data_IF_963644952138
#
_entry.id   IF_963644952138
#
_cell.length_a   1.000
_cell.length_b   1.000
_cell.length_c   1.000
_cell.angle_alpha   90.00
_cell.angle_beta   90.00
_cell.angle_gamma   90.00
#
_symmetry.space_group_name_H-M   'P 1'
#
loop_
_entity.id
_entity.type
_entity.pdbx_description
1 polymer ?
#
# COMPACT_ATOMS: atom_id res chain seq x y z
N UNK A 1 1.78 -23.61 8.18
CA UNK A 1 0.41 -22.35 7.91
C UNK A 1 0.59 -21.35 8.56
N UNK A 2 0.62 -20.03 8.12
CA UNK A 2 1.27 -18.68 8.94
C UNK A 2 -0.78 -18.72 9.89
N UNK A 3 -0.32 -17.81 11.18
CA UNK A 3 -1.10 -17.78 11.80
C UNK A 3 -1.87 -16.23 11.26
N UNK A 4 -2.96 -15.85 11.15
CA UNK A 4 -3.92 -14.91 11.13
C UNK A 4 -3.52 -13.83 12.14
N UNK A 5 -3.46 -12.38 11.86
CA UNK A 5 -3.28 -11.63 12.95
C UNK A 5 -1.86 -11.01 13.55
N UNK A 6 -0.93 -12.02 12.97
CA UNK A 6 0.52 -11.89 13.44
C UNK A 6 1.74 -11.22 12.33
N UNK A 7 2.89 -10.74 12.91
CA UNK A 7 4.02 -10.50 12.64
C UNK A 7 4.47 -11.20 11.99
N UNK A 8 5.57 -11.58 11.01
CA UNK A 8 5.90 -12.48 10.82
C UNK A 8 7.66 -11.19 9.94
N UNK A 9 8.56 -11.41 10.98
CA UNK A 9 9.83 -11.11 11.04
C UNK A 9 10.75 -11.80 10.37
N UNK A 10 10.55 -12.14 8.25
CA UNK A 10 11.48 -13.24 8.10
C UNK A 10 11.04 -12.19 6.37
N UNK A 11 12.31 -12.90 5.36
CA UNK A 11 12.23 -13.08 3.99
C UNK A 11 10.69 -13.33 3.24
N UNK A 12 10.27 -11.97 2.95
CA UNK A 12 9.04 -11.70 1.98
C UNK A 12 8.55 -13.34 1.08
N UNK A 13 9.51 -13.74 0.18
CA UNK A 13 9.42 -14.72 -0.22
C UNK A 13 9.12 -16.16 0.26
N UNK A 14 9.96 -15.85 1.25
CA UNK A 14 10.12 -17.69 2.22
C UNK A 14 8.49 -17.48 2.68
N UNK A 15 7.89 -16.46 3.57
CA UNK A 15 6.69 -16.15 3.72
C UNK A 15 5.00 -16.46 3.07
N UNK A 16 5.33 -15.70 2.06
CA UNK A 16 4.75 -15.92 0.66
C UNK A 16 4.26 -17.28 0.47
N UNK A 17 5.59 -18.15 0.62
CA UNK A 17 5.35 -19.84 0.46
C UNK A 17 4.41 -20.83 0.99
N UNK A 18 4.47 -19.79 2.45
CA UNK A 18 3.88 -20.43 3.68
C UNK A 18 2.47 -20.62 3.46
N UNK A 19 1.68 -19.02 2.80
CA UNK A 19 -0.04 -18.75 2.10
C UNK A 19 -0.47 -19.87 1.30
N UNK A 20 -1.66 -20.39 1.27
CA UNK A 20 -1.78 -21.05 0.16
C UNK A 20 -2.63 -20.29 -1.02
N UNK A 21 -2.48 -20.88 -2.41
CA UNK A 21 -3.09 -20.45 -3.54
C UNK A 21 -4.06 -19.86 -3.03
N UNK A 22 -4.75 -18.38 -4.04
CA UNK A 22 -5.84 -17.93 -3.69
C UNK A 22 -6.28 -17.48 -2.24
N UNK A 23 -5.62 -17.24 -1.24
CA UNK A 23 -5.96 -17.03 -0.21
C UNK A 23 -5.92 -15.26 0.65
N UNK A 24 -5.87 -14.50 -0.78
CA UNK A 24 -5.54 -13.54 0.27
C UNK A 24 -5.90 -12.39 -0.65
N UNK A 25 -7.06 -11.49 -0.22
CA UNK A 25 -7.77 -10.58 -0.99
C UNK A 25 -7.45 -9.07 -1.42
N UNK A 26 -6.11 -8.88 -0.78
CA UNK A 26 -5.53 -7.86 -0.54
C UNK A 26 -3.44 -7.77 -0.41
N UNK A 27 -3.30 -7.05 -1.39
CA UNK A 27 -1.62 -7.00 -1.45
C UNK A 27 -1.22 -5.68 -1.48
N UNK A 28 -1.08 -5.52 0.00
CA UNK A 28 -0.38 -3.90 -0.17
C UNK A 28 1.31 -3.96 0.12
N UNK A 29 2.26 -3.21 -0.76
CA UNK A 29 3.58 -3.80 -0.46
C UNK A 29 4.30 -2.28 -0.88
N UNK A 30 5.48 -1.93 -0.31
CA UNK A 30 6.40 -1.15 -0.64
C UNK A 30 7.24 -2.07 -0.75
N UNK A 31 7.78 -2.00 -2.19
CA UNK A 31 9.32 -3.17 -2.67
C UNK A 31 10.38 -1.93 -2.36
N UNK A 32 11.61 -2.55 -2.52
CA UNK A 32 12.24 -1.78 -2.25
C UNK A 32 13.04 -1.28 -4.00
N UNK A 33 13.17 -0.26 -4.12
CA UNK A 33 13.07 0.27 -5.40
C UNK A 33 14.54 0.40 -6.19
N UNK A 34 15.92 -0.02 -5.34
CA UNK A 34 17.03 0.38 -5.48
C UNK A 34 17.74 1.27 -6.21
N UNK A 35 17.12 2.48 -5.61
CA UNK A 35 17.32 3.93 -5.78
C UNK A 35 18.29 4.37 -4.96
N UNK A 36 18.66 3.96 -3.91
CA UNK A 36 18.82 4.77 -2.55
C UNK A 36 20.21 3.95 -2.50
N UNK A 37 21.25 4.40 -1.57
CA UNK A 37 22.84 3.76 -1.00
C UNK A 37 22.25 3.13 0.00
N UNK A 38 20.83 2.56 0.83
CA UNK A 38 20.61 2.20 1.31
C UNK A 38 20.90 0.42 1.52
N UNK A 39 21.58 -0.23 2.11
CA UNK A 39 21.98 -1.42 2.11
C UNK A 39 21.08 -2.51 1.99
N UNK A 40 19.93 -2.22 2.43
CA UNK A 40 18.42 -2.68 2.49
C UNK A 40 17.88 -2.76 1.31
N UNK A 41 18.05 -1.26 0.47
CA UNK A 41 17.26 -1.12 -0.92
C UNK A 41 17.80 -2.08 -2.17
N UNK A 42 18.01 -3.35 -1.88
CA UNK A 42 18.11 -4.62 -3.15
C UNK A 42 16.90 -5.05 -3.67
N UNK A 43 16.80 -4.25 -4.66
CA UNK A 43 15.38 -4.69 -5.70
C UNK A 43 15.17 -6.54 -5.35
N UNK A 44 13.93 -6.86 -5.27
CA UNK A 44 13.43 -8.05 -5.87
C UNK A 44 13.21 -8.53 -7.24
N UNK A 45 13.82 -9.55 -7.88
CA UNK A 45 13.72 -10.15 -8.98
C UNK A 45 12.07 -10.10 -9.25
N UNK A 46 11.49 -8.68 -9.79
CA UNK A 46 10.31 -8.86 -10.19
C UNK A 46 9.33 -9.90 -10.79
N UNK A 47 10.43 -10.93 -11.68
CA UNK A 47 9.34 -12.00 -12.38
C UNK A 47 9.30 -12.74 -11.16
N UNK A 48 10.07 -13.20 -9.83
CA UNK A 48 10.18 -13.80 -8.82
C UNK A 48 8.68 -13.03 -7.64
N UNK A 49 8.79 -11.91 -7.55
CA UNK A 49 7.66 -11.58 -6.31
C UNK A 49 6.04 -11.61 -7.78
N UNK A 50 6.05 -11.56 -8.32
CA UNK A 50 5.30 -11.70 -9.43
C UNK A 50 4.66 -12.71 -9.35
N UNK A 51 5.15 -13.94 -9.64
CA UNK A 51 4.85 -15.03 -9.19
C UNK A 51 3.95 -15.95 -8.22
N UNK A 52 4.60 -15.24 -6.66
CA UNK A 52 4.01 -15.12 -5.83
C UNK A 52 2.98 -14.38 -5.28
N UNK A 53 2.91 -13.27 -5.88
CA UNK A 53 1.51 -12.57 -5.64
C UNK A 53 0.24 -13.14 -6.64
N UNK A 54 0.97 -13.55 -7.59
CA UNK A 54 -0.24 -14.27 -8.66
C UNK A 54 -1.05 -15.23 -7.84
N UNK A 55 0.11 -16.09 -7.26
CA UNK A 55 -0.17 -17.49 -6.84
C UNK A 55 -1.57 -17.30 -5.81
N UNK A 56 -0.68 -16.06 -4.60
CA UNK A 56 -1.35 -16.11 -3.78
C UNK A 56 -2.80 -15.24 -3.36
N UNK A 57 -2.75 -14.53 -4.51
CA UNK A 57 -4.26 -13.47 -4.94
C UNK A 57 -5.11 -14.01 -5.16
N UNK A 58 -6.43 -13.48 -4.32
CA UNK A 58 -7.85 -14.28 -5.57
C UNK A 58 -7.70 -14.06 -6.67
N UNK A 59 -8.95 -14.32 -7.56
CA UNK A 59 -9.34 -13.59 -8.96
C UNK A 59 -8.96 -12.58 -8.54
N UNK A 60 -10.36 -11.55 -7.43
CA UNK A 60 -11.22 -10.62 -7.31
C UNK A 60 -10.74 -9.89 -6.30
N UNK A 61 -8.82 -10.35 -5.78
CA UNK A 61 -8.35 -9.58 -5.16
C UNK A 61 -7.46 -8.65 -6.15
N UNK A 62 -7.41 -7.48 -5.06
CA UNK A 62 -6.43 -6.53 -5.25
C UNK A 62 -5.05 -6.34 -4.92
N UNK A 63 -3.92 -6.12 -6.06
CA UNK A 63 -2.48 -5.63 -5.33
C UNK A 63 -2.51 -4.21 -5.71
N UNK A 64 -2.10 -3.48 -4.62
CA UNK A 64 -1.53 -1.99 -4.74
C UNK A 64 -0.24 -2.21 -4.09
N UNK A 65 0.88 -1.20 -4.99
CA UNK A 65 1.87 -1.46 -4.82
C UNK A 65 2.73 -0.01 -4.97
N UNK A 66 3.35 0.67 -3.81
CA UNK A 66 3.90 1.66 -3.74
C UNK A 66 5.25 1.88 -4.66
N UNK A 67 5.10 2.94 -4.96
CA UNK A 67 6.39 3.05 -5.92
C UNK A 67 6.59 4.75 -6.49
N UNK A 68 8.03 4.76 -7.00
CA UNK A 68 8.41 6.13 -7.68
C UNK A 68 9.01 6.38 -8.48
N UNK A 69 9.29 6.69 -9.46
CA UNK A 69 9.84 6.84 -10.81
C UNK A 69 11.47 7.19 -10.35
N UNK A 70 12.09 6.27 -10.98
CA UNK A 70 11.49 5.30 -12.26
C UNK A 70 11.32 4.10 -11.82
N UNK A 71 11.24 3.84 -11.04
CA UNK A 71 11.14 2.55 -10.51
C UNK A 71 9.32 2.04 -11.11
N UNK A 72 8.83 2.64 -11.13
CA UNK A 72 6.84 2.88 -11.14
C UNK A 72 6.91 2.55 -12.32
N UNK A 73 8.13 2.94 -13.60
CA UNK A 73 7.34 2.39 -15.02
C UNK A 73 7.93 0.57 -15.07
N UNK A 74 9.28 0.63 -14.53
CA UNK A 74 9.66 -0.60 -14.56
C UNK A 74 8.53 -1.46 -13.77
N UNK A 75 8.16 -1.30 -12.89
CA UNK A 75 7.32 -2.09 -12.40
C UNK A 75 5.54 -1.97 -13.02
N UNK A 76 5.14 -1.11 -13.50
CA UNK A 76 3.96 -1.13 -14.27
C UNK A 76 3.82 -1.74 -15.50
N UNK A 77 5.38 -1.56 -16.20
CA UNK A 77 5.50 -2.95 -17.36
C UNK A 77 5.80 -4.48 -17.19
N UNK A 78 6.54 -4.31 -16.35
CA UNK A 78 6.74 -5.94 -15.37
C UNK A 78 5.53 -6.77 -14.98
N UNK A 79 3.88 -6.24 -15.25
CA UNK A 79 2.92 -7.13 -15.45
C UNK A 79 1.98 -6.20 -15.80
N UNK A 80 2.04 -5.82 -17.77
CA UNK A 80 0.79 -5.38 -18.13
C UNK A 80 -0.35 -5.83 -17.60
N UNK A 81 -0.40 -6.96 -18.29
CA UNK A 81 -1.21 -8.04 -18.19
C UNK A 81 -2.13 -7.71 -16.55
N UNK A 82 -1.78 -7.56 -15.47
CA UNK A 82 -2.63 -6.84 -14.75
C UNK A 82 -3.00 -5.85 -14.05
N UNK A 83 -1.72 -4.92 -14.80
CA UNK A 83 -2.07 -3.07 -14.11
C UNK A 83 -3.38 -2.99 -14.99
N UNK A 84 -3.40 -1.85 -14.39
CA UNK A 84 -5.30 -1.28 -14.48
C UNK A 84 -5.29 0.57 -14.59
N UNK A 85 -4.73 0.67 -12.91
CA UNK A 85 -4.68 2.03 -13.16
C UNK A 85 -3.40 2.49 -11.58
N UNK A 86 -3.02 3.89 -11.69
CA UNK A 86 -2.24 4.19 -10.73
C UNK A 86 -3.01 5.54 -9.49
N UNK A 87 -2.78 5.50 -8.29
CA UNK A 87 -3.17 6.54 -7.85
C UNK A 87 -1.67 7.53 -7.32
N UNK A 88 -1.43 8.86 -7.19
CA UNK A 88 -0.85 9.62 -7.10
C UNK A 88 -0.79 10.30 -6.01
N UNK A 89 0.29 9.98 -4.95
CA UNK A 89 0.40 10.74 -3.61
C UNK A 89 1.16 11.95 -3.48
N UNK A 90 0.49 12.41 -3.64
CA UNK A 90 1.37 14.24 -3.29
C UNK A 90 1.50 14.06 -1.90
N UNK A 91 2.70 14.80 -1.96
CA UNK A 91 3.61 14.64 -0.56
C UNK A 91 3.35 16.31 -0.18
N UNK A 92 3.00 16.52 1.18
CA UNK A 92 3.10 18.12 1.42
C UNK A 92 4.56 18.69 1.67
N UNK A 93 6.05 17.95 1.66
CA UNK A 93 7.60 18.61 1.28
C UNK A 93 7.62 17.51 0.10
N UNK A 94 7.98 18.09 -1.05
CA UNK A 94 8.78 17.63 -2.29
C UNK A 94 10.20 17.18 -1.29
N UNK A 95 11.19 16.10 -1.99
CA UNK A 95 12.50 15.45 -1.74
C UNK A 95 13.19 16.07 -2.80
N UNK A 96 14.52 15.63 -3.13
CA UNK A 96 15.41 15.82 -4.03
C UNK A 96 15.90 17.45 -4.27
N UNK A 97 15.96 18.09 -3.00
CA UNK A 97 16.36 18.87 -3.36
C UNK A 97 18.06 19.18 -3.58
N UNK A 98 18.92 18.67 -3.28
CA UNK A 98 20.16 18.52 -4.17
C UNK A 98 20.32 18.66 -5.37
N UNK A 99 19.25 18.24 -6.03
CA UNK A 99 19.25 18.73 -7.44
C UNK A 99 18.31 19.04 -7.72
N UNK A 100 17.92 20.42 -7.25
CA UNK A 100 16.87 21.10 -7.76
C UNK A 100 16.73 22.03 -8.77
N UNK A 101 18.79 22.19 -8.57
CA UNK A 101 19.22 22.97 -10.02
C UNK A 101 19.21 22.40 -11.41
N UNK A 102 19.27 21.10 -11.17
CA UNK A 102 19.17 19.84 -12.51
C UNK A 102 17.79 19.30 -12.93
N UNK A 103 16.88 19.21 -12.28
CA UNK A 103 15.82 18.62 -12.06
C UNK A 103 14.34 18.86 -11.51
N UNK A 104 13.74 18.92 -11.60
CA UNK A 104 12.36 18.78 -10.61
C UNK A 104 12.34 18.22 -9.18
N UNK A 105 11.79 18.56 -8.01
CA UNK A 105 11.75 17.95 -6.95
C UNK A 105 10.43 16.96 -6.92
N UNK A 106 10.84 16.00 -6.51
CA UNK A 106 9.89 15.04 -6.48
C UNK A 106 8.51 15.46 -5.57
N UNK A 107 7.65 15.59 -5.75
CA UNK A 107 6.37 15.98 -4.85
C UNK A 107 5.47 14.93 -4.73
N UNK A 108 5.66 14.02 -5.34
CA UNK A 108 4.56 12.60 -5.55
C UNK A 108 5.10 11.12 -5.17
N UNK A 109 4.33 10.18 -5.40
CA UNK A 109 4.76 8.75 -5.11
C UNK A 109 3.58 8.28 -5.75
N UNK A 110 3.30 6.83 -6.41
CA UNK A 110 2.83 5.98 -6.89
C UNK A 110 2.23 5.65 -6.09
N UNK A 111 1.16 4.50 -6.37
CA UNK A 111 0.67 3.57 -6.04
C UNK A 111 0.05 2.62 -7.21
N UNK A 112 0.34 2.09 -7.66
CA UNK A 112 0.19 1.14 -8.47
C UNK A 112 -1.03 0.19 -8.56
N UNK A 113 -1.89 -0.24 -9.21
CA UNK A 113 -3.11 -1.13 -9.47
C UNK A 113 -3.05 -2.22 -10.28
N UNK A 114 -2.86 -3.02 -8.87
CA UNK A 114 -3.54 -4.42 -10.07
C UNK A 114 -4.23 -5.39 -10.10
N UNK A 115 -5.01 -6.09 -10.58
CA UNK A 115 -6.11 -7.20 -10.44
C UNK A 115 -6.10 -8.11 -12.09
N UNK A 116 -6.44 -9.85 -11.66
CA UNK A 116 -7.11 -9.96 -12.27
C UNK A 116 -8.51 -10.02 -12.90
N UNK A 117 -9.65 -9.90 -12.08
CA UNK A 117 -10.93 -9.58 -12.05
C UNK A 117 -11.00 -8.59 -11.57
N UNK A 118 -12.48 -7.20 -11.44
CA UNK A 118 -12.68 -6.90 -10.96
C UNK A 118 -12.76 -6.91 -9.04
N UNK A 119 -12.07 -6.01 -8.40
CA UNK A 119 -11.75 -6.23 -6.84
C UNK A 119 -12.64 -5.14 -6.05
N UNK A 120 -13.31 -5.70 -5.04
CA UNK A 120 -13.72 -4.73 -4.25
C UNK A 120 -13.50 -3.72 -4.20
N UNK A 121 -14.06 -2.69 -4.50
CA UNK A 121 -13.73 -1.15 -4.39
C UNK A 121 -15.23 -0.07 -3.43
N UNK A 122 -14.58 0.35 -2.59
CA UNK A 122 -15.07 1.45 -1.76
C UNK A 122 -14.95 2.79 -1.74
N UNK A 123 -15.15 3.82 -3.09
CA UNK A 123 -15.04 4.67 -3.37
C UNK A 123 -15.80 5.86 -2.04
N UNK A 124 -14.01 6.30 -1.41
CA UNK A 124 -14.01 7.06 -0.17
C UNK A 124 -14.79 8.43 -0.37
N UNK A 125 -15.90 8.42 -0.47
CA UNK A 125 -16.80 9.87 -0.83
C UNK A 125 -16.01 11.05 -0.29
N UNK A 126 -15.98 12.31 -0.38
CA UNK A 126 -15.91 13.85 0.20
C UNK A 126 -17.43 14.65 0.27
N UNK A 127 -17.52 15.10 1.53
CA UNK A 127 -18.73 15.80 1.37
C UNK A 127 -18.42 16.99 1.16
N UNK A 128 -19.33 18.04 1.48
CA UNK A 128 -19.54 19.70 1.49
C UNK A 128 -18.89 20.27 -0.05
N UNK A 129 -19.08 19.51 -0.52
CA UNK A 129 -18.96 20.76 -2.16
C UNK A 129 -20.23 21.09 -2.82
N UNK A 130 -20.16 21.88 -3.27
CA UNK A 130 -21.04 23.18 -4.52
C UNK A 130 -22.09 21.82 -4.77
N UNK A 131 -23.57 21.44 -4.78
CA UNK A 131 -24.38 20.50 -5.56
C UNK A 131 -23.92 21.07 -6.72
N UNK A 132 -24.02 19.47 -7.33
CA UNK A 132 -23.97 19.34 -8.84
C UNK A 132 -24.95 19.72 -9.32
N UNK A 133 -24.40 20.65 -10.80
CA UNK A 133 -26.09 20.81 -11.27
C UNK A 133 -26.92 20.07 -11.35
N UNK A 134 -28.18 20.37 -11.63
CA UNK A 134 -28.75 19.09 -12.12
C UNK A 134 -29.10 18.89 -14.19
N UNK A 135 -29.10 17.90 -14.19
CA UNK A 135 -29.17 17.61 -15.70
C UNK A 135 -30.10 16.21 -15.65
N UNK A 136 -30.23 16.26 -17.04
CA UNK A 136 -30.99 15.05 -17.87
C UNK A 136 -30.19 14.94 -19.16
N UNK A 137 -29.92 13.45 -18.80
CA UNK A 137 -29.52 13.21 -20.40
C UNK A 137 -29.99 12.50 -21.45
N UNK A 138 -29.85 13.32 -22.27
CA UNK A 138 -31.28 13.24 -23.71
C UNK A 138 -30.84 12.36 -25.01
N UNK A 139 -29.02 11.92 -24.82
CA UNK A 139 -28.23 11.60 -25.85
C UNK A 139 -27.52 9.89 -25.58
N UNK A 140 -27.49 9.47 -26.44
CA UNK A 140 -26.54 7.76 -25.88
C UNK A 140 -25.07 8.05 -26.44
N UNK A 141 -25.06 8.80 -27.14
CA UNK A 141 -23.84 9.78 -28.33
C UNK A 141 -22.82 10.35 -27.39
N UNK A 142 -22.01 9.57 -26.98
CA UNK A 142 -20.60 9.89 -26.86
C UNK A 142 -19.92 9.27 -27.98
N UNK A 143 -18.95 9.44 -28.91
CA UNK A 143 -17.75 8.89 -29.66
C UNK A 143 -16.83 7.94 -28.88
N UNK A 144 -16.36 8.66 -27.44
CA UNK A 144 -15.46 8.41 -26.64
C UNK A 144 -15.22 7.54 -25.65
N UNK A 145 -17.21 7.54 -25.12
CA UNK A 145 -17.66 6.95 -23.71
C UNK A 145 -18.20 5.72 -23.93
N UNK A 146 -18.85 5.43 -25.12
CA UNK A 146 -19.69 4.57 -25.50
C UNK A 146 -21.40 5.00 -25.28
N UNK A 147 -21.98 3.95 -25.33
CA UNK A 147 -23.81 3.89 -25.20
C UNK A 147 -23.62 4.05 -23.45
N UNK A 148 -24.90 5.09 -23.28
CA UNK A 148 -25.40 5.54 -21.90
C UNK A 148 -26.42 5.26 -21.88
N UNK A 149 -27.45 5.11 -21.25
CA UNK A 149 -28.87 4.82 -20.81
C UNK A 149 -29.26 6.30 -21.00
N UNK A 150 -30.50 6.84 -21.74
CA UNK A 150 -31.52 8.11 -22.06
C UNK A 150 -31.81 8.13 -20.52
N UNK A 151 -32.49 9.62 -20.60
CA UNK A 151 -33.36 9.73 -19.55
C UNK A 151 -32.50 9.70 -18.20
N UNK A 152 -31.61 9.59 -17.72
CA UNK A 152 -31.07 9.73 -16.51
C UNK A 152 -30.49 11.05 -16.08
N UNK A 153 -31.63 11.59 -15.37
CA UNK A 153 -31.50 12.77 -14.61
C UNK A 153 -30.71 12.61 -12.98
N UNK A 154 -30.14 13.48 -12.90
CA UNK A 154 -29.09 13.76 -11.10
C UNK A 154 -28.98 15.31 -11.11
N UNK A 155 -28.22 15.22 -10.12
CA UNK A 155 -28.10 16.70 -9.51
C UNK A 155 -28.08 16.73 -8.04
N UNK A 156 -27.91 17.84 -7.57
CA UNK A 156 -28.12 18.05 -6.42
C UNK A 156 -26.87 17.76 -5.00
N UNK A 157 -26.17 16.85 -5.35
CA UNK A 157 -25.11 16.01 -4.58
C UNK A 157 -24.35 17.05 -4.03
N UNK A 158 -24.38 16.99 -2.90
CA UNK A 158 -22.46 17.65 -2.33
C UNK A 158 -21.44 16.79 -2.12
N UNK A 159 -21.40 15.64 -2.48
CA UNK A 159 -20.41 14.05 -2.84
C UNK A 159 -19.67 14.17 -3.89
N UNK A 160 -18.50 14.28 -3.64
CA UNK A 160 -17.67 13.62 -4.77
C UNK A 160 -16.92 11.73 -4.52
N UNK A 161 -16.69 11.48 -6.31
CA UNK A 161 -16.29 10.62 -6.06
C UNK A 161 -14.81 11.23 -5.51
N UNK A 162 -13.87 10.12 -4.98
CA UNK A 162 -12.78 10.33 -5.34
C UNK A 162 -11.65 10.41 -6.42
N UNK A 163 -11.05 11.56 -6.22
CA UNK A 163 -9.88 11.38 -7.84
C UNK A 163 -8.69 10.58 -7.59
N UNK A 164 -7.42 10.03 -8.68
CA UNK A 164 -6.62 9.91 -8.77
C UNK A 164 -5.50 10.13 -7.83
N UNK A 165 -5.52 11.56 -7.69
CA UNK A 165 -4.60 12.11 -7.03
C UNK A 165 -4.95 12.42 -5.60
N UNK A 166 -4.11 12.03 -4.54
CA UNK A 166 -4.87 11.93 -3.14
C UNK A 166 -3.53 12.66 -2.07
N UNK A 167 -3.45 13.66 -1.37
CA UNK A 167 -2.77 14.19 -0.69
C UNK A 167 -2.59 14.02 1.00
N UNK A 168 -1.52 13.27 1.45
CA UNK A 168 -1.55 13.27 2.76
C UNK A 168 -0.37 13.59 3.42
N UNK A 169 -0.33 13.79 4.79
CA UNK A 169 0.86 14.06 5.69
C UNK A 169 1.83 13.06 5.82
N UNK A 170 2.82 13.57 6.30
CA UNK A 170 3.78 12.31 6.45
C UNK A 170 3.73 12.00 7.81
N UNK A 171 3.59 11.41 8.17
CA UNK A 171 3.39 10.78 10.06
C UNK A 171 5.42 11.52 10.28
N UNK A 172 6.45 10.96 9.75
CA UNK A 172 7.81 11.60 9.87
C UNK A 172 7.41 13.47 10.29
N UNK A 173 6.93 14.11 9.99
CA UNK A 173 6.68 15.14 10.89
C UNK A 173 6.29 15.41 12.54
N UNK A 174 5.51 14.21 12.54
CA UNK A 174 4.94 14.16 13.72
C UNK A 174 5.84 13.31 14.75
N UNK A 175 6.11 12.38 14.30
CA UNK A 175 6.71 11.22 14.95
C UNK A 175 7.99 10.44 14.06
N UNK A 176 9.12 10.57 13.38
CA UNK A 176 9.80 9.95 12.89
C UNK A 176 10.16 8.45 13.71
N UNK A 177 10.05 7.27 12.68
CA UNK A 177 9.93 5.52 13.31
C UNK A 177 11.21 5.33 12.23
N UNK A 178 11.17 5.82 10.92
CA UNK A 178 12.17 5.62 9.93
C UNK A 178 12.22 6.66 9.00
N UNK A 179 13.01 6.49 8.17
CA UNK A 179 13.38 7.76 7.08
C UNK A 179 12.27 8.27 5.94
N UNK A 180 11.97 6.82 5.80
CA UNK A 180 10.85 6.22 4.51
C UNK A 180 9.46 6.25 5.06
N UNK A 181 9.16 6.38 6.01
CA UNK A 181 7.96 5.96 6.64
C UNK A 181 6.90 6.40 5.31
N UNK A 182 5.76 5.48 5.22
CA UNK A 182 4.55 5.80 4.53
C UNK A 182 3.71 6.53 5.52
N UNK A 183 3.08 7.45 4.68
CA UNK A 183 2.02 8.08 5.74
C UNK A 183 0.73 6.54 6.28
N UNK A 184 0.80 6.66 7.43
CA UNK A 184 -0.39 5.96 8.41
C UNK A 184 -1.96 6.31 7.73
N UNK A 185 -2.21 7.23 7.40
CA UNK A 185 -3.18 7.87 6.67
C UNK A 185 -3.77 7.20 5.41
N UNK A 186 -2.91 7.41 4.55
CA UNK A 186 -3.20 6.67 3.44
C UNK A 186 -3.03 5.27 3.30
N UNK A 187 -2.16 4.45 3.92
CA UNK A 187 -2.26 3.47 4.38
C UNK A 187 -4.32 2.54 4.13
N UNK A 188 -4.33 3.72 5.15
CA UNK A 188 -5.54 3.23 5.93
C UNK A 188 -6.63 3.75 4.77
N UNK A 189 -6.28 4.51 4.32
CA UNK A 189 -7.34 4.90 2.81
C UNK A 189 -7.48 3.40 1.85
N UNK A 190 -6.06 3.35 1.51
CA UNK A 190 -6.23 1.74 0.88
C UNK A 190 -6.61 0.89 0.82
N UNK A 191 -6.61 0.36 2.44
CA UNK A 191 -7.11 -0.73 2.50
C UNK A 191 -8.54 -0.36 3.19
N UNK A 192 -9.28 0.77 3.16
CA UNK A 192 -10.52 0.96 3.21
C UNK A 192 -11.55 0.80 1.81
N UNK A 193 -10.75 0.86 0.65
CA UNK A 193 -10.94 1.07 -0.28
C UNK A 193 -10.98 -0.05 -1.28
N UNK A 194 -10.13 -1.15 -1.05
CA UNK A 194 -10.20 -2.45 -1.44
C UNK A 194 -10.56 -3.65 -0.45
N UNK A 195 -11.28 -3.38 0.41
CA UNK A 195 -11.21 -4.42 1.57
C UNK A 195 -12.46 -4.99 2.06
N UNK A 196 -13.32 -5.32 2.42
CA UNK A 196 -14.35 -5.59 3.85
C UNK A 196 -13.80 -5.93 4.99
N UNK A 197 -15.05 -6.23 5.64
CA UNK A 197 -14.40 -6.92 7.63
C UNK A 197 -13.60 -7.23 7.26
N UNK A 198 -14.20 -8.98 6.48
CA UNK A 198 -13.62 -10.01 7.06
C UNK A 198 -12.00 -10.19 5.89
N UNK A 199 -11.68 -9.63 5.23
CA UNK A 199 -10.89 -9.41 4.13
C UNK A 199 -9.23 -9.52 5.11
N UNK A 200 -8.48 -10.79 4.09
CA UNK A 200 -7.60 -11.47 4.50
C UNK A 200 -6.32 -10.40 3.42
N UNK A 201 -5.09 -9.88 4.25
CA UNK A 201 -4.80 -8.85 3.42
C UNK A 201 -3.34 -9.22 4.03
N UNK A 202 -2.39 -9.21 2.99
CA UNK A 202 -0.91 -8.89 2.80
C UNK A 202 -0.40 -7.84 2.74
N UNK A 203 0.58 -7.39 4.04
CA UNK A 203 1.00 -6.27 3.75
C UNK A 203 2.31 -6.39 4.03
N UNK A 204 3.11 -5.86 3.11
CA UNK A 204 4.92 -6.03 3.06
C UNK A 204 4.92 -4.30 3.39
N UNK A 205 6.15 -4.30 4.13
CA UNK A 205 6.93 -2.97 4.87
C UNK A 205 8.19 -3.30 4.80
N UNK A 206 8.88 -2.38 3.94
CA UNK A 206 10.25 -2.87 3.63
C UNK A 206 11.02 -2.05 5.46
N UNK A 207 9.88 -1.12 6.14
CA UNK A 207 10.47 -0.51 7.05
C UNK A 207 11.10 -1.17 8.54
N UNK A 208 10.67 -2.71 8.71
CA UNK A 208 10.71 -3.23 9.87
C UNK A 208 12.19 -3.44 9.91
N UNK A 209 13.19 -3.42 8.63
CA UNK A 209 14.90 -3.23 8.32
C UNK A 209 15.56 -3.08 9.30
N UNK A 210 15.02 -1.76 10.47
CA UNK A 210 15.82 -1.14 10.91
C UNK A 210 16.26 -1.40 12.38
N UNK A 211 15.88 -2.75 12.73
CA UNK A 211 16.21 -2.84 14.26
C UNK A 211 18.10 -3.33 14.16
N UNK A 212 18.45 -3.35 14.92
CA UNK A 212 20.02 -3.28 14.61
C UNK A 212 21.11 -4.34 15.35
N UNK A 213 20.71 -4.89 14.44
CA UNK A 213 21.22 -6.21 13.82
C UNK A 213 21.94 -6.25 12.43
N UNK A 214 23.16 -5.78 12.12
CA UNK A 214 23.88 -5.92 11.33
C UNK A 214 24.39 -7.21 10.36
N UNK A 215 23.72 -8.25 10.36
CA UNK A 215 23.36 -9.30 10.05
C UNK A 215 22.55 -10.24 8.70
N UNK A 216 21.45 -9.39 8.94
CA UNK A 216 20.00 -9.80 8.20
C UNK A 216 20.18 -9.24 7.13
N UNK A 217 19.89 -10.43 6.03
CA UNK A 217 19.36 -10.48 4.76
C UNK A 217 17.92 -9.05 4.65
N UNK A 218 17.35 -8.48 3.48
CA UNK A 218 16.47 -7.65 3.61
C UNK A 218 15.29 -8.65 3.62
N UNK A 219 14.44 -8.04 5.09
CA UNK A 219 13.01 -9.04 5.43
C UNK A 219 12.33 -8.17 5.43
N UNK A 220 11.06 -8.12 4.75
CA UNK A 220 9.88 -8.00 4.77
C UNK A 220 9.38 -8.34 6.00
N UNK A 221 8.53 -6.96 6.72
CA UNK A 221 7.39 -7.99 7.86
C UNK A 221 5.97 -7.95 6.72
N UNK A 222 5.52 -9.41 7.45
CA UNK A 222 4.35 -9.62 7.09
C UNK A 222 3.47 -9.78 7.69
N UNK A 223 2.30 -8.80 7.65
CA UNK A 223 1.11 -8.97 8.08
C UNK A 223 -0.06 -9.67 7.38
N UNK A 224 -0.47 -11.13 8.02
CA UNK A 224 -1.88 -11.68 7.54
C UNK A 224 -2.49 -10.85 8.71
N UNK A 225 -3.58 -9.98 8.16
CA UNK A 225 -5.04 -9.63 9.03
C UNK A 225 -6.49 -9.91 8.47
N UNK A 226 -6.73 -10.66 9.40
CA UNK A 226 -8.11 -10.90 9.11
C UNK A 226 -9.42 -10.11 10.32
N UNK A 227 -10.32 -9.01 9.68
CA UNK A 227 -10.97 -8.14 10.38
C UNK A 227 -10.35 -6.45 10.78
N UNK A 228 -9.30 -6.41 9.57
CA UNK A 228 -8.40 -5.18 9.72
C UNK A 228 -9.59 -3.38 10.35
N UNK A 229 -10.72 -3.74 9.76
CA UNK A 229 -11.50 -2.83 10.31
C UNK A 229 -11.80 -2.30 11.66
N UNK A 230 -11.87 -3.53 12.02
CA UNK A 230 -12.24 -3.71 13.52
C UNK A 230 -11.14 -3.10 14.41
N UNK A 231 -10.02 -3.58 13.82
CA UNK A 231 -8.24 -3.69 13.96
C UNK A 231 -8.18 -2.00 14.00
N UNK A 232 -8.48 -1.20 13.07
CA UNK A 232 -8.15 0.60 12.83
C UNK A 232 -9.15 0.77 13.60
N UNK A 233 -10.60 0.24 13.65
CA UNK A 233 -11.41 1.44 14.48
C UNK A 233 -10.65 0.99 15.93
N UNK A 234 -10.93 0.32 16.46
CA UNK A 234 -9.76 -0.18 17.71
C UNK A 234 -8.28 0.54 18.17
N UNK A 235 -7.88 0.97 16.71
CA UNK A 235 -6.52 2.10 17.50
C UNK A 235 -7.30 3.37 16.95
N UNK A 236 -8.71 3.81 16.54
CA UNK A 236 -8.24 5.46 16.63
C UNK A 236 -8.09 5.75 18.20
N UNK A 237 -8.10 4.87 19.12
CA UNK A 237 -8.28 5.10 20.51
C UNK A 237 -6.94 4.40 21.13
N UNK A 238 -5.71 4.23 20.58
CA UNK A 238 -4.63 3.37 20.44
C UNK A 238 -3.15 3.42 19.76
N UNK A 239 -3.18 4.43 18.41
CA UNK A 239 -2.09 4.38 17.70
C UNK A 239 -1.07 4.55 18.00
N UNK A 240 -0.99 4.81 19.60
CA UNK A 240 0.61 4.49 20.30
C UNK A 240 0.70 3.31 21.12
N UNK A 241 -0.52 2.69 21.38
CA UNK A 241 -0.41 1.11 21.50
C UNK A 241 0.25 0.01 20.93
N UNK A 242 0.08 0.51 19.36
CA UNK A 242 0.76 -0.49 18.46
C UNK A 242 2.33 -0.32 18.24
N UNK A 243 3.01 0.75 18.70
CA UNK A 243 4.28 1.43 19.04
C UNK A 243 4.78 0.80 19.58
N UNK A 244 3.83 0.38 20.78
CA UNK A 244 4.39 -0.30 22.32
C UNK A 244 4.67 -1.64 22.23
N UNK A 245 3.32 -2.36 21.51
CA UNK A 245 3.27 -3.43 21.61
C UNK A 245 4.68 -4.17 20.24
N UNK A 246 4.72 -3.46 19.45
CA UNK A 246 5.81 -3.51 18.59
C UNK A 246 7.29 -3.22 18.80
N UNK A 247 7.68 -2.78 19.81
CA UNK A 247 9.08 -2.14 20.17
C UNK A 247 8.71 -3.32 20.96
N UNK A 248 7.95 -3.62 22.60
CA UNK A 248 8.20 -4.51 23.21
C UNK A 248 8.53 -6.42 22.75
N UNK A 249 7.03 -6.36 21.79
CA UNK A 249 7.51 -7.72 21.71
C UNK A 249 9.15 -7.89 20.67
N UNK A 250 9.29 -6.75 19.93
CA UNK A 250 10.70 -7.32 19.11
C UNK A 250 12.28 -7.37 20.13
N UNK A 251 12.12 -6.44 21.37
CA UNK A 251 12.83 -6.73 22.23
C UNK A 251 12.55 -7.80 23.24
N UNK A 252 11.47 -8.08 23.49
CA UNK A 252 11.61 -9.58 24.01
C UNK A 252 12.30 -11.10 23.07
N UNK A 253 11.86 -10.60 21.65
CA UNK A 253 12.35 -12.10 20.49
C UNK A 253 14.04 -11.70 20.52
N UNK A 254 14.61 -10.65 20.68
CA UNK A 254 16.34 -10.10 20.42
C UNK A 254 17.08 -10.54 21.41
N UNK A 255 16.41 -10.62 22.86
CA UNK A 255 16.65 -11.37 23.82
C UNK A 255 16.76 -12.82 24.09
N UNK A 256 15.98 -13.65 23.09
CA UNK A 256 16.75 -14.69 23.13
C UNK A 256 17.33 -15.26 21.90
N UNK A 257 18.18 -14.65 20.97
CA UNK A 257 18.72 -15.25 19.76
C UNK A 257 20.25 -14.24 20.14
N UNK A 258 20.78 -13.85 21.37
CA UNK A 258 22.05 -13.33 21.27
C UNK A 258 23.25 -14.30 22.37
N UNK A 259 23.11 -15.54 21.33
CA UNK A 259 24.67 -15.93 22.12
C UNK A 259 25.57 -15.45 22.93
N UNK A 260 25.64 -15.25 24.12
CA UNK A 260 27.22 -14.31 24.72
C UNK A 260 28.09 -15.40 24.32
N UNK A 261 28.64 -15.19 23.56
CA UNK A 261 30.33 -15.65 23.59
C UNK A 261 31.43 -14.48 24.04
N UNK A 262 31.82 -15.06 25.05
CA UNK A 262 33.09 -14.35 25.45
C UNK A 262 34.08 -14.35 24.34
N UNK A 263 34.67 -13.39 24.28
CA UNK A 263 35.94 -13.44 24.81
C UNK A 263 36.55 -12.05 23.70
#
# INVERSE_FOLDING_TARGET
MLNINQIYNEDCLSGMKKLPDGSIDFIFSDLPYGITNNSWDIPIPLDTIWKEFERIIKDNGCIALWSQSPFDKTLACSNLQLYRYEWIIEKTKATGHLNAKKMPMKAHENILIFYKKLPVYHPQMTDGHSPVHSYTKHTTAGSNYGKTKIGISGGGSTQRYPRDVLKFSWDTQKSKIHSTQKPSAACEYFIRTYTNRETSCWIHAQEAQQLPCPQLIPIGILFVLRKIRKYIAKQRKGFSKLKIIYNKRLQSNLQFFCPKNRL
#
